data_IF_276051514191
#
_entry.id   IF_276051514191
#
_cell.length_a   1.000
_cell.length_b   1.000
_cell.length_c   1.000
_cell.angle_alpha   90.00
_cell.angle_beta   90.00
_cell.angle_gamma   90.00
#
_symmetry.space_group_name_H-M   'P 1'
#
loop_
_entity.id
_entity.type
_entity.pdbx_description
1 polymer ?
#
# COMPACT_ATOMS: atom_id res chain seq x y z
N UNK A 1 32.19 47.91 20.21
CA UNK A 1 31.79 46.40 20.41
C UNK A 1 30.89 46.29 19.96
N UNK A 2 30.38 45.34 19.00
CA UNK A 2 28.91 45.43 18.42
C UNK A 2 29.03 43.89 17.61
N UNK A 3 27.87 42.99 18.19
CA UNK A 3 28.02 41.55 18.24
C UNK A 3 27.59 41.12 16.59
N UNK A 4 28.67 40.97 15.35
CA UNK A 4 27.61 40.00 14.60
C UNK A 4 26.81 38.75 14.58
N UNK A 5 25.46 38.66 14.89
CA UNK A 5 24.90 37.85 15.24
C UNK A 5 25.08 36.75 13.33
N UNK A 6 25.68 35.79 13.43
CA UNK A 6 26.08 34.54 11.97
C UNK A 6 24.37 33.96 12.05
N UNK A 7 23.83 34.26 11.27
CA UNK A 7 22.58 33.48 10.78
C UNK A 7 23.32 32.44 10.30
N UNK A 8 22.17 31.18 10.63
CA UNK A 8 22.81 29.94 10.77
C UNK A 8 22.39 29.47 8.91
N UNK A 9 23.50 29.77 8.15
CA UNK A 9 23.69 28.56 6.76
C UNK A 9 22.45 27.57 6.41
N UNK A 10 21.44 27.30 6.29
CA UNK A 10 20.33 26.12 6.29
C UNK A 10 19.69 26.82 5.45
N UNK A 11 18.97 28.06 5.36
CA UNK A 11 17.95 28.06 4.83
C UNK A 11 18.55 29.08 2.92
N UNK A 12 18.96 28.19 2.18
CA UNK A 12 18.76 28.48 0.92
C UNK A 12 18.90 27.08 0.26
N UNK A 13 18.55 26.35 -0.74
CA UNK A 13 18.28 25.57 -1.35
C UNK A 13 17.22 24.79 -2.42
N UNK A 14 15.94 25.79 -2.09
CA UNK A 14 15.12 25.43 -3.04
C UNK A 14 14.31 26.18 -3.99
N UNK A 15 14.83 27.53 -3.47
CA UNK A 15 14.53 28.98 -4.15
C UNK A 15 12.53 29.44 -3.44
N UNK A 16 12.08 28.45 -3.70
CA UNK A 16 10.26 28.41 -3.75
C UNK A 16 10.17 29.33 -2.43
N UNK A 17 9.67 29.85 -2.08
CA UNK A 17 9.24 30.57 -0.59
C UNK A 17 7.49 29.56 -0.44
N UNK A 18 7.52 28.28 0.46
CA UNK A 18 6.45 27.94 0.35
C UNK A 18 5.36 28.63 1.86
N UNK A 19 3.82 28.77 1.70
CA UNK A 19 3.02 29.03 2.93
C UNK A 19 3.73 28.35 4.26
N UNK A 20 3.34 28.64 5.39
CA UNK A 20 3.68 28.06 6.35
C UNK A 20 2.71 26.78 6.70
N UNK A 21 2.67 25.85 7.06
CA UNK A 21 2.29 24.89 7.69
C UNK A 21 0.55 25.80 8.91
N UNK A 22 -0.50 25.05 8.16
CA UNK A 22 -1.60 25.51 9.49
C UNK A 22 -1.02 25.00 10.65
N UNK A 23 -1.52 25.97 11.88
CA UNK A 23 -1.19 25.30 13.12
C UNK A 23 -2.13 24.61 13.75
N UNK A 24 -1.95 23.75 14.74
CA UNK A 24 -2.85 23.44 15.18
C UNK A 24 -3.98 23.77 15.72
N UNK A 25 -4.17 24.56 16.16
CA UNK A 25 -5.00 25.75 16.56
C UNK A 25 -6.03 25.91 14.98
N UNK A 26 -5.40 26.05 13.99
CA UNK A 26 -6.39 25.73 12.78
C UNK A 26 -6.70 24.67 12.22
N UNK A 27 -5.84 23.25 12.03
CA UNK A 27 -6.53 22.46 12.18
C UNK A 27 -7.76 22.07 13.29
N UNK A 28 -7.99 22.41 14.81
CA UNK A 28 -8.80 22.18 15.42
C UNK A 28 -9.95 23.51 14.75
N UNK A 29 -9.75 24.45 14.89
CA UNK A 29 -10.66 25.04 14.15
C UNK A 29 -11.37 24.28 12.35
N UNK A 30 -10.80 24.21 11.51
CA UNK A 30 -11.19 23.46 10.27
C UNK A 30 -11.94 22.20 10.46
N UNK A 31 -11.38 21.45 11.63
CA UNK A 31 -11.80 20.40 11.92
C UNK A 31 -13.11 20.04 12.73
N UNK A 32 -13.57 21.48 13.77
CA UNK A 32 -14.57 21.49 14.40
C UNK A 32 -14.66 20.43 15.60
N UNK A 33 -14.33 20.81 16.89
CA UNK A 33 -13.98 19.42 18.03
C UNK A 33 -14.52 18.47 17.82
N UNK A 34 -15.59 18.67 17.06
CA UNK A 34 -16.64 17.23 17.33
C UNK A 34 -16.39 16.21 16.02
N UNK A 35 -15.75 16.35 15.07
CA UNK A 35 -15.41 15.80 13.95
C UNK A 35 -14.07 15.06 13.23
N UNK A 36 -13.23 15.32 14.59
CA UNK A 36 -11.61 15.08 14.62
C UNK A 36 -11.92 13.25 14.92
N UNK A 37 -12.75 12.67 15.24
CA UNK A 37 -12.71 11.20 15.96
C UNK A 37 -13.19 10.43 14.61
N UNK A 38 -13.90 11.29 13.55
CA UNK A 38 -14.60 10.76 12.41
C UNK A 38 -13.81 10.20 11.68
N UNK A 39 -12.95 11.16 11.53
CA UNK A 39 -11.94 11.19 10.34
C UNK A 39 -10.55 10.27 10.44
N UNK A 40 -10.43 9.17 11.53
CA UNK A 40 -9.32 8.53 11.54
C UNK A 40 -7.94 8.74 10.62
N UNK A 41 -7.79 9.79 10.47
CA UNK A 41 -6.93 11.23 10.21
C UNK A 41 -6.03 11.19 11.08
N UNK A 42 -4.64 10.86 10.90
CA UNK A 42 -3.52 11.28 12.14
C UNK A 42 -2.19 12.57 10.95
N UNK A 43 -2.56 13.40 11.57
CA UNK A 43 -1.19 14.33 10.92
C UNK A 43 -0.19 14.42 11.05
N UNK A 44 0.91 14.78 10.10
CA UNK A 44 2.19 14.88 10.56
C UNK A 44 2.52 16.11 9.88
N UNK A 45 2.88 17.18 11.40
CA UNK A 45 3.07 18.33 11.32
C UNK A 45 4.84 19.15 11.67
N UNK A 46 5.90 17.89 11.84
CA UNK A 46 7.16 18.04 11.80
C UNK A 46 7.66 18.03 10.34
N UNK A 47 8.12 19.28 10.20
CA UNK A 47 8.85 19.08 8.57
C UNK A 47 10.13 18.22 8.37
N UNK A 48 10.88 18.05 9.60
CA UNK A 48 11.68 17.11 9.80
C UNK A 48 11.56 15.43 9.22
N UNK A 49 10.28 15.14 9.88
CA UNK A 49 9.49 14.03 9.65
C UNK A 49 8.95 13.89 8.23
N UNK A 50 8.87 14.83 7.86
CA UNK A 50 8.12 14.69 6.23
C UNK A 50 9.33 14.60 5.39
N UNK A 51 10.38 15.77 5.75
CA UNK A 51 11.47 15.12 4.83
C UNK A 51 11.98 14.17 5.07
N UNK A 52 11.84 13.69 5.96
CA UNK A 52 12.19 12.23 6.24
C UNK A 52 11.98 11.40 5.19
N UNK A 53 10.78 10.81 5.14
CA UNK A 53 9.95 10.42 4.69
C UNK A 53 9.81 10.29 2.85
N UNK A 54 10.13 12.06 2.57
CA UNK A 54 10.25 12.13 0.92
C UNK A 54 11.97 11.89 0.66
N UNK A 55 12.27 11.66 1.78
CA UNK A 55 14.13 11.12 1.48
C UNK A 55 13.94 9.58 1.28
N UNK A 56 13.20 8.94 1.99
CA UNK A 56 13.20 7.74 2.23
C UNK A 56 12.64 6.90 0.77
N UNK A 57 11.82 7.86 -0.06
CA UNK A 57 11.34 7.50 -1.29
C UNK A 57 12.55 7.82 -2.46
N UNK A 58 13.72 8.12 -2.18
CA UNK A 58 14.80 8.08 -2.88
C UNK A 58 14.99 9.42 -3.98
N UNK A 59 15.28 8.97 -4.73
CA UNK A 59 15.62 10.22 -5.78
C UNK A 59 14.08 10.79 -6.16
N UNK A 60 13.71 12.25 -6.18
CA UNK A 60 12.19 11.94 -6.74
C UNK A 60 12.35 13.84 -7.83
N UNK A 61 13.75 14.31 -7.64
CA UNK A 61 13.76 15.05 -8.48
C UNK A 61 13.58 15.16 -10.05
N UNK A 62 13.11 15.64 -11.09
CA UNK A 62 12.57 15.67 -12.29
C UNK A 62 11.83 14.46 -12.25
N UNK A 63 10.76 14.00 -11.59
CA UNK A 63 10.29 12.46 -11.53
C UNK A 63 8.79 12.68 -11.45
N UNK A 64 7.72 11.74 -11.64
CA UNK A 64 6.66 12.06 -11.30
C UNK A 64 5.74 11.83 -9.75
N UNK A 65 5.59 12.37 -9.31
CA UNK A 65 4.82 12.02 -7.78
C UNK A 65 3.57 12.23 -7.60
N UNK A 66 2.90 11.01 -7.22
CA UNK A 66 1.36 11.02 -6.38
C UNK A 66 1.56 11.11 -5.05
N UNK A 67 1.04 12.39 -5.01
CA UNK A 67 0.42 12.39 -2.93
C UNK A 67 -0.73 11.67 -2.63
N UNK A 68 -0.99 10.64 -1.75
CA UNK A 68 -2.60 10.18 -1.56
C UNK A 68 -2.83 10.76 -0.18
N UNK A 69 -3.54 11.49 -0.03
CA UNK A 69 -4.01 12.15 0.93
C UNK A 69 -2.94 13.47 1.93
N UNK A 70 -2.81 14.50 1.25
CA UNK A 70 -1.97 15.34 1.32
C UNK A 70 -2.07 15.85 2.99
N UNK A 71 -3.51 16.01 2.99
CA UNK A 71 -4.14 16.76 4.47
C UNK A 71 -3.74 18.16 4.33
N UNK A 72 -3.26 18.79 5.48
CA UNK A 72 -2.79 20.26 5.30
C UNK A 72 -1.40 20.14 4.84
N UNK A 73 -0.53 19.50 4.02
CA UNK A 73 0.49 19.65 3.13
C UNK A 73 1.59 19.82 3.68
N UNK A 74 1.56 18.58 4.69
CA UNK A 74 3.32 18.47 5.29
C UNK A 74 3.84 17.99 4.47
N UNK A 75 3.74 16.27 3.39
CA UNK A 75 4.40 16.07 3.04
C UNK A 75 4.28 16.46 1.67
N UNK A 76 3.09 16.98 1.05
CA UNK A 76 3.64 18.05 -0.42
C UNK A 76 4.32 19.29 -0.37
N UNK A 77 4.53 19.75 0.91
CA UNK A 77 5.78 20.68 1.02
C UNK A 77 7.14 20.04 0.59
N UNK A 78 7.31 19.10 1.28
CA UNK A 78 8.50 18.34 1.60
C UNK A 78 8.83 17.56 -0.14
N UNK A 79 8.07 17.47 -0.78
CA UNK A 79 8.01 17.07 -1.84
C UNK A 79 8.27 17.75 -3.55
N UNK A 80 7.32 18.86 -3.02
CA UNK A 80 7.65 20.09 -3.66
C UNK A 80 9.09 21.02 -3.36
N UNK A 81 9.74 20.86 -2.38
CA UNK A 81 11.07 21.44 -2.19
C UNK A 81 12.07 20.09 -2.84
N UNK A 82 11.98 18.90 -3.21
CA UNK A 82 12.72 18.44 -4.24
C UNK A 82 12.46 17.98 -5.80
N UNK A 83 11.75 19.30 -6.40
CA UNK A 83 11.85 19.92 -7.48
C UNK A 83 11.10 18.41 -8.44
N UNK A 84 9.82 17.65 -8.04
CA UNK A 84 9.38 16.79 -8.90
C UNK A 84 9.13 17.81 -10.25
N UNK A 85 9.04 17.15 -11.01
CA UNK A 85 8.27 17.49 -12.75
C UNK A 85 6.95 18.09 -12.53
N UNK A 86 6.26 16.66 -12.13
CA UNK A 86 5.01 16.77 -11.80
C UNK A 86 4.61 16.17 -10.48
N UNK A 87 3.93 16.81 -9.78
CA UNK A 87 3.39 16.69 -8.18
C UNK A 87 1.82 16.41 -9.09
N UNK A 88 0.98 15.53 -8.68
CA UNK A 88 -0.68 14.97 -8.78
C UNK A 88 -0.67 14.46 -7.14
N UNK A 89 -1.83 15.39 -6.12
CA UNK A 89 -1.80 15.02 -5.43
C UNK A 89 -3.51 14.75 -5.13
N UNK A 90 -4.26 13.53 -4.55
CA UNK A 90 -5.52 13.09 -4.70
C UNK A 90 -5.97 13.27 -2.98
N UNK A 91 -6.70 14.33 -2.97
CA UNK A 91 -7.40 14.62 -1.48
C UNK A 91 -9.13 14.45 -1.73
N UNK A 92 -9.63 14.08 -0.61
CA UNK A 92 -10.99 13.48 -0.73
C UNK A 92 -11.53 14.42 0.51
N UNK A 93 -11.20 15.06 1.47
CA UNK A 93 -11.03 16.37 2.24
C UNK A 93 -11.55 17.11 1.73
N UNK A 94 -12.49 18.21 1.37
CA UNK A 94 -12.74 19.47 0.73
C UNK A 94 -12.13 20.51 1.41
N UNK A 95 -11.88 20.34 2.72
CA UNK A 95 -11.30 21.66 3.71
C UNK A 95 -9.93 21.86 3.38
N UNK A 96 -9.27 21.06 3.08
CA UNK A 96 -7.86 20.78 2.72
C UNK A 96 -7.38 22.01 1.12
N UNK A 97 -8.24 21.46 0.31
CA UNK A 97 -8.35 22.36 -1.32
C UNK A 97 -7.89 23.80 -1.16
N UNK A 98 -8.30 24.75 -0.41
CA UNK A 98 -7.59 26.13 0.33
C UNK A 98 -5.98 25.85 0.19
N UNK A 99 -5.66 24.97 0.76
CA UNK A 99 -4.30 24.88 1.08
C UNK A 99 -3.44 24.60 0.02
N UNK A 100 -4.37 23.31 -0.80
CA UNK A 100 -3.37 22.27 -2.14
C UNK A 100 -3.43 23.62 -3.18
N UNK A 101 -4.64 24.08 -3.24
CA UNK A 101 -4.81 25.61 -4.09
C UNK A 101 -3.40 26.50 -3.77
N UNK A 102 -3.04 26.78 -2.91
CA UNK A 102 -2.39 27.91 -2.31
C UNK A 102 -0.85 27.41 -2.79
N UNK A 103 -0.98 25.77 -2.63
CA UNK A 103 0.88 25.22 -2.59
C UNK A 103 1.14 25.08 -4.37
N UNK A 104 -0.48 24.98 -5.02
CA UNK A 104 -0.29 24.67 -6.60
C UNK A 104 0.10 26.09 -7.45
N UNK A 105 -0.18 27.28 -7.13
CA UNK A 105 -0.18 28.47 -7.36
C UNK A 105 1.25 28.73 -6.85
N UNK A 106 1.84 28.73 -5.74
CA UNK A 106 3.37 29.11 -5.57
C UNK A 106 4.45 28.32 -6.30
N UNK A 107 3.78 27.21 -6.00
CA UNK A 107 4.16 25.93 -6.91
C UNK A 107 4.77 25.85 -8.39
N UNK A 108 3.60 26.68 -8.89
CA UNK A 108 3.70 26.28 -10.48
C UNK A 108 4.58 27.22 -11.48
N UNK A 109 5.46 27.93 -11.01
CA UNK A 109 6.66 28.34 -12.11
C UNK A 109 7.95 27.54 -12.08
N UNK A 110 7.46 26.79 -11.37
CA UNK A 110 8.74 25.66 -10.82
C UNK A 110 8.57 24.04 -11.36
N UNK A 111 7.37 23.72 -11.34
CA UNK A 111 6.72 22.68 -11.76
C UNK A 111 5.23 22.16 -11.15
N UNK A 112 4.54 21.53 -12.67
CA UNK A 112 3.40 21.29 -12.48
C UNK A 112 2.73 20.46 -11.18
N UNK A 113 1.94 21.34 -10.80
CA UNK A 113 1.15 20.81 -9.29
C UNK A 113 -0.53 20.36 -9.84
N UNK A 114 -1.15 19.23 -10.03
CA UNK A 114 -2.43 18.92 -10.39
C UNK A 114 -3.15 18.57 -8.53
N UNK A 115 -4.07 18.81 -8.54
CA UNK A 115 -5.31 18.52 -8.00
C UNK A 115 -6.24 18.07 -8.09
N UNK A 116 -6.39 16.91 -7.61
CA UNK A 116 -7.81 15.72 -7.60
C UNK A 116 -8.28 15.58 -6.80
N UNK A 117 -9.64 16.48 -6.59
CA UNK A 117 -10.48 16.22 -5.28
C UNK A 117 -11.74 15.14 -5.64
N UNK A 118 -11.02 13.76 -4.42
CA UNK A 118 -11.55 12.83 -5.30
C UNK A 118 -11.05 11.52 -3.96
N UNK A 119 -11.55 10.05 -3.69
CA UNK A 119 -11.15 9.16 -3.20
C UNK A 119 -9.94 8.41 -4.14
N UNK A 120 -8.96 7.90 -3.52
CA UNK A 120 -7.92 7.25 -3.83
C UNK A 120 -8.07 5.66 -4.13
N UNK A 121 -9.75 5.27 -3.13
CA UNK A 121 -9.64 3.76 -3.86
C UNK A 121 -10.52 3.85 -5.21
N UNK A 122 -11.14 4.95 -5.55
CA UNK A 122 -11.85 4.93 -6.71
C UNK A 122 -11.23 6.13 -8.11
N UNK A 123 -9.84 6.42 -7.98
CA UNK A 123 -9.48 7.41 -8.66
C UNK A 123 -8.66 6.56 -9.66
N UNK A 124 -8.50 6.34 -11.19
CA UNK A 124 -7.67 6.03 -11.77
C UNK A 124 -6.15 6.94 -12.38
N UNK A 125 -5.23 5.93 -11.94
CA UNK A 125 -4.00 6.66 -11.53
C UNK A 125 -3.01 6.48 -13.56
N UNK A 126 -4.08 5.55 -14.35
CA UNK A 126 -3.30 5.59 -15.34
C UNK A 126 -2.91 7.28 -16.08
N UNK A 127 -3.67 7.90 -15.89
CA UNK A 127 -4.16 9.07 -16.78
C UNK A 127 -3.58 10.18 -15.70
N UNK A 128 -2.85 10.41 -14.51
CA UNK A 128 -2.26 10.93 -13.82
C UNK A 128 -1.07 11.79 -14.30
N UNK A 129 -0.14 11.57 -15.00
CA UNK A 129 0.53 12.17 -16.06
C UNK A 129 0.64 11.71 -17.18
N UNK A 130 0.45 13.16 -18.28
CA UNK A 130 0.41 12.76 -19.16
C UNK A 130 1.72 13.31 -19.66
N UNK A 131 2.40 13.91 -19.66
CA UNK A 131 3.48 14.17 -19.81
C UNK A 131 4.88 13.02 -19.28
N UNK A 132 4.50 11.99 -18.76
CA UNK A 132 5.27 10.89 -18.76
C UNK A 132 5.24 9.51 -19.71
N UNK A 133 6.02 9.14 -20.77
CA UNK A 133 6.51 7.97 -21.44
C UNK A 133 6.37 6.85 -20.42
N UNK A 134 5.53 5.78 -20.60
CA UNK A 134 5.56 4.59 -20.75
C UNK A 134 7.12 4.01 -20.44
N UNK A 135 7.52 3.79 -19.03
CA UNK A 135 9.10 2.91 -19.09
C UNK A 135 9.02 1.43 -18.88
N UNK A 136 9.82 1.21 -20.06
CA UNK A 136 9.84 -0.26 -19.90
C UNK A 136 10.22 -1.03 -18.55
N UNK A 137 9.17 -2.02 -18.26
CA UNK A 137 9.19 -2.73 -16.79
C UNK A 137 10.76 -3.78 -16.74
N UNK A 138 11.44 -4.03 -18.12
CA UNK A 138 12.87 -4.69 -17.66
C UNK A 138 13.58 -3.76 -17.25
N UNK A 139 13.50 -2.39 -17.59
CA UNK A 139 14.61 -1.63 -17.24
C UNK A 139 15.56 -2.33 -16.27
N UNK A 140 16.78 -1.90 -15.66
CA UNK A 140 16.70 -1.80 -14.18
C UNK A 140 16.88 -1.20 -13.25
N UNK A 141 16.77 0.10 -14.31
CA UNK A 141 16.02 1.77 -13.15
C UNK A 141 14.78 1.65 -13.23
N UNK A 142 14.05 1.57 -11.81
CA UNK A 142 12.57 1.97 -12.09
C UNK A 142 12.19 2.73 -12.70
N UNK A 143 11.04 3.00 -13.19
CA UNK A 143 9.98 4.20 -13.60
C UNK A 143 9.65 4.90 -12.66
N UNK A 144 10.46 6.52 -13.13
CA UNK A 144 10.10 7.73 -12.85
C UNK A 144 9.12 8.30 -12.23
N UNK A 145 8.38 7.37 -10.92
CA UNK A 145 7.40 7.45 -11.01
C UNK A 145 7.19 6.80 -9.60
N UNK A 146 6.25 7.90 -8.57
CA UNK A 146 6.66 7.61 -6.80
C UNK A 146 5.20 8.00 -6.73
N UNK A 147 4.78 6.42 -5.87
CA UNK A 147 3.51 7.11 -5.09
C UNK A 147 3.68 7.33 -3.42
N UNK A 148 3.37 8.37 -2.94
CA UNK A 148 4.09 9.09 -1.60
C UNK A 148 2.29 8.83 -0.55
N UNK A 149 2.26 8.79 0.04
CA UNK A 149 1.17 8.81 1.24
C UNK A 149 1.13 8.57 2.74
N UNK A 150 0.41 9.47 3.27
CA UNK A 150 -0.02 9.16 4.99
C UNK A 150 -0.95 8.39 4.81
N UNK A 151 -1.33 7.24 4.96
CA UNK A 151 -2.86 7.11 4.20
C UNK A 151 -3.33 6.66 6.33
N UNK A 152 -4.48 6.91 5.67
CA UNK A 152 -5.54 6.54 7.24
C UNK A 152 -5.84 5.04 7.23
N UNK A 153 -5.59 4.51 8.26
CA UNK A 153 -5.42 3.22 8.44
C UNK A 153 -6.37 2.00 8.38
N UNK A 154 -7.58 2.79 8.68
CA UNK A 154 -8.59 2.37 8.09
C UNK A 154 -8.61 1.32 6.28
N UNK A 155 -8.21 2.79 5.28
CA UNK A 155 -7.70 1.94 4.03
C UNK A 155 -6.43 1.47 3.54
N UNK A 156 -5.42 1.72 4.54
CA UNK A 156 -4.50 1.56 3.61
C UNK A 156 -3.70 0.14 3.47
N UNK A 157 -4.44 -0.94 4.13
CA UNK A 157 -4.82 -2.23 3.90
C UNK A 157 -5.14 -2.79 2.51
N UNK A 158 -6.26 -1.89 2.27
CA UNK A 158 -6.64 -2.66 1.32
C UNK A 158 -6.83 -2.09 -0.11
N UNK A 159 -5.88 -0.62 -0.03
CA UNK A 159 -5.60 0.02 -1.18
C UNK A 159 -4.11 -0.83 -1.39
N UNK A 160 -3.10 -1.16 -0.72
CA UNK A 160 -2.24 -1.87 -0.82
C UNK A 160 -2.20 -3.06 -1.63
N UNK A 161 -3.58 -3.59 -1.35
CA UNK A 161 -3.70 -4.88 -1.90
C UNK A 161 -4.03 -4.60 -3.37
N UNK A 162 -5.05 -3.72 -3.65
CA UNK A 162 -5.53 -2.61 -4.85
C UNK A 162 -4.42 -2.50 -5.71
N UNK A 163 -3.51 -2.29 -5.17
CA UNK A 163 -2.36 -1.92 -5.87
C UNK A 163 -1.29 -3.04 -6.11
N UNK A 164 -1.23 -4.14 -5.60
CA UNK A 164 -0.31 -4.77 -5.56
C UNK A 164 -1.32 -6.21 -6.74
N UNK A 165 -2.88 -5.69 -7.15
CA UNK A 165 -3.22 -6.35 -8.28
C UNK A 165 -2.68 -5.29 -9.49
N UNK A 166 -3.12 -3.91 -9.35
CA UNK A 166 -2.91 -3.12 -10.75
C UNK A 166 -1.26 -3.53 -10.87
N UNK A 167 -0.03 -3.14 -9.72
CA UNK A 167 1.10 -4.30 -10.19
C UNK A 167 1.36 -5.32 -10.75
N UNK A 168 0.39 -6.85 -10.54
CA UNK A 168 0.31 -7.60 -11.53
C UNK A 168 -0.33 -7.88 -13.04
N UNK A 169 -0.98 -6.72 -12.58
CA UNK A 169 -2.03 -6.13 -14.28
C UNK A 169 -0.64 -5.33 -15.23
N UNK A 170 -0.52 -4.22 -14.68
CA UNK A 170 0.83 -3.61 -15.42
C UNK A 170 -0.59 -2.48 -15.62
N UNK A 171 -1.35 -2.14 -14.50
CA UNK A 171 -2.39 -1.12 -14.87
C UNK A 171 -2.07 0.04 -13.58
N UNK A 172 -3.16 1.41 -13.41
CA UNK A 172 -2.95 2.15 -12.53
C UNK A 172 -1.49 2.76 -13.00
N UNK A 173 -0.92 2.86 -11.78
CA UNK A 173 0.41 3.78 -11.42
C UNK A 173 1.47 2.83 -12.43
N UNK A 174 1.11 1.40 -12.50
CA UNK A 174 2.31 0.45 -12.93
C UNK A 174 1.95 0.37 -14.47
N UNK A 175 1.21 1.31 -15.39
CA UNK A 175 0.95 1.16 -16.50
C UNK A 175 2.58 2.52 -17.41
N UNK A 176 3.41 3.10 -16.42
CA UNK A 176 4.31 3.45 -16.55
C UNK A 176 5.48 3.42 -16.26
N UNK A 177 5.56 1.74 -16.06
CA UNK A 177 6.68 0.86 -15.47
C UNK A 177 6.80 0.88 -14.11
N UNK A 178 7.82 -0.14 -13.63
CA UNK A 178 8.04 -0.36 -11.85
C UNK A 178 7.81 0.73 -11.33
N UNK A 179 6.84 1.52 -11.27
CA UNK A 179 6.57 2.63 -10.04
C UNK A 179 6.64 2.87 -8.51
N UNK A 180 7.40 3.30 -7.75
CA UNK A 180 8.01 2.99 -6.15
C UNK A 180 6.82 3.42 -5.33
N UNK A 181 6.49 2.81 -3.92
CA UNK A 181 5.32 3.04 -3.08
C UNK A 181 6.41 3.39 -2.17
N UNK A 182 6.00 4.77 -1.61
CA UNK A 182 6.37 5.27 0.26
C UNK A 182 5.80 5.43 1.01
N UNK A 183 4.55 4.64 1.63
CA UNK A 183 3.73 4.66 2.51
C UNK A 183 4.13 4.62 4.06
N UNK A 184 2.93 5.09 4.69
CA UNK A 184 2.95 4.68 6.30
C UNK A 184 1.89 3.68 6.71
N UNK A 185 2.06 2.93 7.63
CA UNK A 185 1.47 2.43 8.16
C UNK A 185 1.23 2.23 9.70
N UNK A 186 0.35 1.51 10.55
CA UNK A 186 0.30 0.95 11.94
C UNK A 186 1.76 0.16 12.12
N UNK A 187 2.44 0.57 13.17
CA UNK A 187 3.59 -0.26 13.15
C UNK A 187 3.40 -1.62 12.86
N UNK A 188 2.25 -2.58 13.63
CA UNK A 188 2.27 -4.07 13.34
C UNK A 188 2.06 -4.58 11.85
N UNK A 189 1.42 -3.76 11.07
CA UNK A 189 0.86 -3.69 9.73
C UNK A 189 2.04 -3.58 8.75
N UNK A 190 3.16 -2.28 9.06
CA UNK A 190 4.41 -2.32 8.14
C UNK A 190 5.50 -3.10 8.71
N UNK A 191 5.25 -3.89 10.30
CA UNK A 191 6.02 -5.15 10.27
C UNK A 191 5.61 -6.45 9.97
N UNK A 192 4.29 -6.24 9.89
CA UNK A 192 3.55 -7.67 8.47
C UNK A 192 4.00 -7.68 7.28
N UNK A 193 4.19 -6.25 6.62
CA UNK A 193 4.07 -6.14 5.29
C UNK A 193 5.91 -6.81 4.81
N UNK A 194 6.59 -6.36 5.58
CA UNK A 194 8.21 -6.96 5.41
C UNK A 194 8.56 -8.07 6.17
N UNK A 195 7.52 -8.94 7.11
CA UNK A 195 7.94 -10.04 7.76
C UNK A 195 8.38 -11.50 6.86
N UNK A 196 9.73 -11.28 7.68
CA UNK A 196 10.07 -12.87 6.90
C UNK A 196 9.53 -14.01 7.43
N UNK A 197 9.59 -15.29 6.91
CA UNK A 197 9.59 -16.53 7.08
C UNK A 197 10.19 -16.74 8.57
N UNK A 198 9.33 -17.53 9.14
CA UNK A 198 9.04 -17.81 10.56
C UNK A 198 9.06 -16.28 12.28
N UNK A 199 8.61 -15.67 11.13
CA UNK A 199 8.07 -14.34 12.09
C UNK A 199 6.51 -14.69 13.06
N UNK A 200 6.71 -13.88 14.13
CA UNK A 200 5.37 -13.82 15.01
C UNK A 200 4.23 -12.74 13.66
N UNK A 201 5.06 -12.04 13.14
CA UNK A 201 3.98 -10.94 11.90
C UNK A 201 3.77 -11.76 10.58
N UNK A 202 5.00 -12.49 10.00
CA UNK A 202 4.04 -13.05 9.10
C UNK A 202 2.75 -13.39 8.76
N UNK A 203 2.30 -12.87 7.94
CA UNK A 203 0.87 -13.09 7.50
C UNK A 203 0.66 -13.03 5.86
N UNK A 204 -0.64 -13.05 5.13
CA UNK A 204 -1.10 -13.15 3.93
C UNK A 204 -0.31 -11.79 3.49
N UNK A 205 -0.40 -11.08 3.95
CA UNK A 205 0.13 -9.39 3.87
C UNK A 205 1.69 -9.43 3.26
N UNK A 206 2.36 -10.02 4.32
CA UNK A 206 3.62 -10.32 3.80
C UNK A 206 3.97 -11.13 2.86
N UNK A 207 3.23 -11.92 2.38
CA UNK A 207 3.57 -13.21 0.93
C UNK A 207 3.02 -12.71 -0.04
N UNK A 208 2.06 -11.13 -0.30
CA UNK A 208 1.42 -10.75 -1.16
C UNK A 208 2.67 -9.84 -1.57
N UNK A 209 3.06 -8.99 -0.42
CA UNK A 209 4.01 -8.13 -1.21
C UNK A 209 4.87 -8.47 -1.64
N UNK A 210 5.55 -10.32 -0.80
CA UNK A 210 6.80 -10.44 -2.04
C UNK A 210 6.63 -10.90 -2.91
N UNK A 211 6.03 -11.34 -3.37
CA UNK A 211 5.64 -12.11 -5.00
C UNK A 211 5.71 -10.85 -5.99
N UNK A 212 5.30 -9.88 -5.81
CA UNK A 212 5.16 -8.99 -6.74
C UNK A 212 6.12 -7.54 -6.31
N UNK A 213 6.87 -7.74 -5.33
CA UNK A 213 7.52 -6.24 -4.90
C UNK A 213 9.03 -6.65 -3.78
N UNK A 214 9.73 -5.60 -3.35
CA UNK A 214 10.58 -5.77 -2.11
C UNK A 214 9.94 -4.67 -1.55
N UNK A 215 9.34 -5.22 -0.22
CA UNK A 215 9.40 -4.24 1.03
C UNK A 215 9.98 -3.73 1.86
N UNK A 216 10.61 -3.02 2.20
CA UNK A 216 11.50 -2.15 3.10
C UNK A 216 10.95 -1.12 4.21
N UNK A 217 10.94 -1.64 5.29
CA UNK A 217 10.88 -1.13 6.53
C UNK A 217 12.09 0.13 6.70
N UNK A 218 11.80 1.24 6.61
CA UNK A 218 12.66 2.29 6.87
C UNK A 218 13.16 2.43 7.84
N UNK A 219 12.15 3.33 8.87
CA UNK A 219 12.18 3.47 10.10
C UNK A 219 10.68 3.45 10.55
N UNK A 220 10.88 4.03 12.25
CA UNK A 220 9.59 4.12 12.78
C UNK A 220 9.27 5.67 13.30
N UNK A 221 8.42 5.94 13.31
CA UNK A 221 7.70 7.27 13.70
C UNK A 221 6.96 6.90 15.06
N UNK A 222 7.47 7.99 16.01
CA UNK A 222 6.61 7.83 17.28
C UNK A 222 5.00 8.57 16.93
N UNK A 223 4.25 7.50 17.83
CA UNK A 223 2.92 8.06 17.72
C UNK A 223 2.45 9.83 17.90
N UNK A 224 3.32 10.07 19.05
CA UNK A 224 3.32 11.50 19.60
C UNK A 224 3.75 12.80 18.57
N UNK A 225 4.09 12.10 17.15
CA UNK A 225 4.59 12.94 16.28
C UNK A 225 3.08 13.55 15.36
N UNK A 226 1.97 13.17 15.72
CA UNK A 226 1.07 12.90 15.20
C UNK A 226 0.15 13.62 15.62
N UNK A 227 -0.71 14.62 14.94
CA UNK A 227 -2.00 15.27 15.78
C UNK A 227 -3.36 14.88 14.80
N UNK A 228 -4.39 14.37 15.27
CA UNK A 228 -4.09 13.54 16.89
C UNK A 228 -3.23 12.25 16.70
N UNK A 229 -2.70 12.32 18.32
CA UNK A 229 -1.77 11.10 18.41
C UNK A 229 -2.63 9.98 18.16
N UNK A 230 -1.89 8.69 16.84
CA UNK A 230 -2.47 7.58 17.24
C UNK A 230 -2.16 6.85 18.40
N UNK A 231 -2.68 5.55 18.75
CA UNK A 231 -2.71 4.83 19.83
C UNK A 231 -1.40 4.02 19.34
N UNK A 232 -1.08 3.65 18.25
CA UNK A 232 0.72 2.86 18.31
C UNK A 232 1.72 3.64 17.43
N UNK A 233 2.56 3.08 17.30
CA UNK A 233 3.94 4.02 16.50
C UNK A 233 3.33 3.54 14.79
N UNK A 234 4.06 4.13 13.85
CA UNK A 234 3.50 4.56 12.44
C UNK A 234 5.02 3.77 11.68
N UNK A 235 5.20 2.90 10.65
CA UNK A 235 6.20 2.30 9.80
C UNK A 235 6.22 2.92 8.90
N UNK A 236 7.11 3.67 8.29
CA UNK A 236 7.74 3.84 6.77
C UNK A 236 7.90 2.73 6.08
N UNK A 237 6.97 2.36 5.12
CA UNK A 237 7.26 1.41 4.09
C UNK A 237 7.70 1.93 3.02
N UNK A 238 8.56 1.74 2.21
CA UNK A 238 9.08 1.68 0.68
C UNK A 238 8.45 0.18 -0.02
N UNK A 239 8.10 0.16 -1.18
CA UNK A 239 7.52 -0.36 -1.97
C UNK A 239 8.15 -0.37 -3.54
N UNK A 240 8.83 -1.47 -3.95
CA UNK A 240 9.33 -1.41 -5.60
C UNK A 240 8.86 -2.46 -5.95
N UNK A 241 8.56 -2.56 -7.06
CA UNK A 241 7.68 -3.50 -8.25
C UNK A 241 9.25 -4.60 -8.50
N UNK A 242 9.20 -5.95 -8.86
CA UNK A 242 9.87 -6.70 -9.31
C UNK A 242 10.31 -6.62 -10.19
N UNK A 243 11.01 -6.78 -11.22
CA UNK A 243 11.57 -7.30 -12.47
C UNK A 243 10.12 -8.22 -13.05
N UNK A 244 10.89 -9.89 -12.36
CA UNK A 244 10.07 -10.64 -12.75
C UNK A 244 9.25 -10.97 -11.32
N UNK A 245 7.96 -11.04 -11.37
CA UNK A 245 7.00 -11.87 -10.17
C UNK A 245 7.56 -12.70 -10.54
N UNK A 246 7.01 -13.31 -8.94
CA UNK A 246 7.47 -14.66 -8.40
C UNK A 246 6.71 -15.37 -9.13
N UNK A 247 5.66 -15.79 -9.70
CA UNK A 247 4.46 -16.21 -10.03
C UNK A 247 3.74 -15.20 -11.52
N UNK A 248 3.39 -16.50 -12.18
CA UNK A 248 2.79 -16.40 -13.63
C UNK A 248 1.16 -16.34 -13.56
N UNK A 249 0.67 -17.13 -11.99
CA UNK A 249 -0.48 -17.11 -11.61
C UNK A 249 -1.55 -15.79 -11.53
N UNK A 250 -3.11 -15.74 -12.27
CA UNK A 250 -3.54 -15.03 -11.85
C UNK A 250 -3.79 -14.04 -10.71
N UNK A 251 -3.53 -12.54 -10.84
CA UNK A 251 -3.44 -12.38 -8.97
C UNK A 251 -4.78 -12.66 -7.95
N UNK A 252 -6.10 -13.19 -8.41
CA UNK A 252 -7.17 -12.87 -7.75
C UNK A 252 -7.20 -14.74 -7.06
N UNK A 253 -6.62 -15.72 -8.49
CA UNK A 253 -6.09 -16.97 -7.94
C UNK A 253 -5.29 -17.06 -6.29
N UNK A 254 -3.85 -16.02 -6.46
CA UNK A 254 -3.18 -16.33 -5.77
C UNK A 254 -3.89 -15.73 -4.55
N UNK A 255 -4.30 -14.41 -4.26
CA UNK A 255 -5.20 -13.76 -3.36
C UNK A 255 -6.12 -14.70 -2.20
N UNK A 256 -6.79 -15.79 -3.37
CA UNK A 256 -7.78 -16.52 -2.93
C UNK A 256 -6.62 -17.80 -2.08
N UNK A 257 -6.16 -18.42 -2.80
CA UNK A 257 -5.59 -19.89 -2.00
C UNK A 257 -4.49 -18.73 -0.88
N UNK A 258 -3.94 -18.23 -1.20
CA UNK A 258 -2.76 -17.15 0.48
C UNK A 258 -3.51 -16.78 1.27
N UNK A 259 -4.94 -16.23 1.23
CA UNK A 259 -6.37 -15.83 2.22
C UNK A 259 -6.34 -17.05 3.11
N UNK A 260 -6.46 -18.10 2.03
CA UNK A 260 -6.78 -19.55 2.87
C UNK A 260 -6.21 -20.49 3.72
N UNK A 261 -4.58 -20.45 3.17
CA UNK A 261 -3.37 -20.62 3.72
C UNK A 261 -3.20 -20.23 5.38
N UNK A 262 -3.65 -18.95 5.28
CA UNK A 262 -3.65 -17.73 6.19
C UNK A 262 -4.47 -17.55 7.31
N UNK A 263 -5.57 -18.44 7.24
CA UNK A 263 -6.95 -18.00 7.95
C UNK A 263 -6.95 -18.21 8.94
N UNK A 264 -5.79 -19.35 9.36
CA UNK A 264 -5.75 -20.17 10.63
C UNK A 264 -4.36 -20.45 11.38
N UNK A 265 -4.05 -19.25 11.97
CA UNK A 265 -2.69 -19.63 12.54
C UNK A 265 -1.75 -20.75 13.02
N UNK A 266 -3.06 -20.91 13.97
CA UNK A 266 -2.14 -21.72 14.97
C UNK A 266 -2.78 -23.53 14.56
N UNK A 267 -3.29 -23.98 12.97
CA UNK A 267 -3.83 -24.96 12.37
C UNK A 267 -2.31 -25.32 11.42
N UNK A 268 -2.54 -26.31 11.23
CA UNK A 268 -1.45 -26.62 9.45
C UNK A 268 -2.46 -26.20 8.90
N UNK A 269 -1.51 -25.94 7.59
CA UNK A 269 -2.05 -25.48 6.42
C UNK A 269 -2.79 -25.78 5.67
N UNK A 270 -2.61 -27.32 5.99
CA UNK A 270 -4.03 -28.10 5.69
C UNK A 270 -4.91 -27.99 5.58
N UNK A 271 -5.75 -27.33 6.47
CA UNK A 271 -6.81 -26.82 7.34
C UNK A 271 -7.14 -25.83 6.49
N UNK A 272 -6.45 -24.59 5.98
CA UNK A 272 -7.18 -23.47 5.36
C UNK A 272 -6.99 -24.33 3.80
N UNK A 273 -6.26 -24.98 3.62
CA UNK A 273 -5.88 -24.98 1.87
C UNK A 273 -7.70 -26.08 1.59
N UNK A 274 -8.06 -26.92 2.86
CA UNK A 274 -9.54 -27.79 2.69
C UNK A 274 -10.06 -27.04 2.33
N UNK A 275 -10.22 -25.73 2.69
CA UNK A 275 -11.84 -24.47 2.60
C UNK A 275 -11.76 -24.43 1.04
N UNK A 276 -11.22 -24.40 0.37
CA UNK A 276 -10.72 -24.00 -0.65
C UNK A 276 -11.61 -24.73 -1.97
N UNK A 277 -12.05 -26.11 -1.39
CA UNK A 277 -12.79 -27.54 -2.41
C UNK A 277 -14.08 -27.48 -1.00
N UNK A 278 -15.30 -27.78 -2.44
CA UNK A 278 -16.40 -28.36 -1.57
C UNK A 278 -16.47 -29.48 -0.68
N UNK A 279 -17.12 -30.05 0.22
CA UNK A 279 -17.23 -31.20 1.02
C UNK A 279 -16.97 -32.30 0.36
N UNK A 280 -18.00 -32.26 -0.91
CA UNK A 280 -18.19 -33.36 -2.07
C UNK A 280 -16.26 -33.72 -2.13
N UNK A 281 -15.26 -32.92 -2.76
CA UNK A 281 -14.08 -32.92 -3.16
C UNK A 281 -13.02 -32.70 -2.40
N UNK A 282 -13.48 -32.78 -1.07
CA UNK A 282 -12.38 -31.73 -0.18
C UNK A 282 -10.99 -32.64 0.17
N UNK A 283 -11.41 -33.46 0.40
CA UNK A 283 -10.38 -34.71 1.31
C UNK A 283 -9.34 -34.88 -0.18
N UNK A 284 -10.04 -35.73 -1.36
CA UNK A 284 -9.45 -35.76 -2.59
C UNK A 284 -8.53 -34.52 -2.99
N UNK A 285 -9.37 -33.74 -3.31
CA UNK A 285 -8.35 -32.59 -3.71
C UNK A 285 -7.38 -32.12 -3.39
N UNK A 286 -7.94 -32.04 -1.41
CA UNK A 286 -6.86 -31.22 -0.90
C UNK A 286 -5.39 -32.46 -0.63
N UNK A 287 -5.60 -33.37 -0.56
CA UNK A 287 -4.18 -34.26 -0.89
C UNK A 287 -3.41 -34.48 -1.98
N UNK A 288 -4.33 -33.72 -3.20
CA UNK A 288 -3.35 -34.05 -4.66
C UNK A 288 -3.07 -32.46 -4.59
N UNK A 289 -3.53 -31.45 -4.08
CA UNK A 289 -3.40 -30.22 -3.69
C UNK A 289 -1.58 -30.34 -3.25
N UNK A 290 -1.36 -31.49 -2.25
CA UNK A 290 -0.17 -31.29 -1.44
C UNK A 290 0.96 -32.32 -2.02
N UNK A 291 0.44 -33.38 -2.66
CA UNK A 291 1.17 -34.47 -3.19
C UNK A 291 2.20 -33.42 -4.36
N UNK A 292 0.64 -32.95 -5.16
CA UNK A 292 1.60 -32.05 -6.48
C UNK A 292 2.37 -30.68 -6.23
N UNK A 293 2.21 -29.76 -4.76
CA UNK A 293 2.92 -28.88 -4.69
C UNK A 293 4.11 -29.45 -3.84
N UNK A 294 4.67 -30.85 -3.36
CA UNK A 294 5.64 -31.02 -2.65
C UNK A 294 5.70 -30.25 -1.22
N UNK A 295 4.69 -30.04 -0.77
CA UNK A 295 4.79 -29.11 0.65
C UNK A 295 4.19 -30.33 1.85
N UNK A 296 4.27 -29.96 3.29
CA UNK A 296 4.35 -30.59 3.76
C UNK A 296 2.80 -30.40 4.25
N UNK A 297 2.26 -30.96 4.47
CA UNK A 297 0.76 -30.42 4.93
C UNK A 297 0.93 -30.74 6.52
N UNK A 298 1.52 -30.85 7.42
CA UNK A 298 1.91 -30.30 8.76
C UNK A 298 2.33 -29.18 8.87
N UNK A 299 2.52 -28.48 8.23
CA UNK A 299 3.38 -27.47 8.30
C UNK A 299 2.35 -26.03 8.75
N UNK A 300 2.77 -25.29 9.42
CA UNK A 300 2.05 -23.90 9.46
C UNK A 300 2.28 -22.41 9.20
N UNK A 301 0.97 -21.97 8.50
CA UNK A 301 1.36 -20.94 7.75
C UNK A 301 2.63 -20.00 7.58
N UNK A 302 2.68 -19.62 8.84
CA UNK A 302 3.98 -18.55 9.19
C UNK A 302 5.50 -19.51 9.15
N UNK A 303 5.38 -21.03 8.72
CA UNK A 303 6.46 -21.67 8.13
C UNK A 303 6.72 -21.84 6.84
N UNK A 304 5.52 -21.52 5.90
CA UNK A 304 5.82 -21.67 4.66
C UNK A 304 6.65 -20.35 4.56
N UNK A 305 7.80 -20.75 2.98
CA UNK A 305 8.35 -19.90 2.43
C UNK A 305 7.47 -19.03 1.52
N UNK A 306 7.44 -18.23 0.89
CA UNK A 306 6.63 -17.84 -0.39
C UNK A 306 6.82 -18.52 -1.42
N UNK A 307 7.82 -19.50 -2.06
CA UNK A 307 8.02 -20.65 -2.73
C UNK A 307 6.84 -21.35 -2.47
N UNK A 308 7.12 -22.21 -1.60
CA UNK A 308 6.31 -23.29 -0.91
C UNK A 308 4.52 -22.77 -1.29
N UNK A 309 4.39 -21.22 -0.61
CA UNK A 309 2.79 -20.77 -1.15
C UNK A 309 2.60 -20.88 -2.29
N UNK A 310 3.37 -20.82 -3.27
CA UNK A 310 3.15 -20.48 -4.82
C UNK A 310 3.30 -22.11 -5.44
N UNK A 311 3.75 -23.12 -5.31
CA UNK A 311 3.64 -24.17 -5.72
C UNK A 311 2.02 -24.67 -5.06
N UNK A 312 1.86 -24.08 -3.63
CA UNK A 312 0.36 -24.45 -3.84
C UNK A 312 -0.94 -23.93 -4.81
N UNK A 313 -0.68 -22.36 -4.79
CA UNK A 313 -1.16 -21.73 -5.49
C UNK A 313 -1.40 -22.38 -7.25
N UNK A 314 -0.08 -23.04 -7.48
CA UNK A 314 -0.19 -23.63 -9.02
C UNK A 314 -0.69 -25.37 -9.03
N UNK A 315 -0.35 -25.76 -8.07
CA UNK A 315 -1.27 -27.07 -7.77
C UNK A 315 -2.97 -26.68 -7.92
N UNK A 316 -3.24 -25.80 -7.01
CA UNK A 316 -4.77 -25.12 -7.05
C UNK A 316 -5.45 -24.67 -8.40
N UNK A 317 -4.13 -23.88 -8.93
CA UNK A 317 -4.83 -23.22 -10.67
C UNK A 317 -5.47 -24.85 -11.22
N UNK A 318 -4.18 -25.48 -11.67
CA UNK A 318 -3.82 -26.67 -12.52
C UNK A 318 -5.43 -27.52 -12.27
N UNK A 319 -5.51 -27.50 -10.92
CA UNK A 319 -6.58 -28.49 -10.27
C UNK A 319 -8.36 -27.95 -11.18
N UNK A 320 -8.15 -26.64 -10.85
CA UNK A 320 -9.26 -25.71 -11.07
C UNK A 320 -9.70 -25.49 -12.68
N UNK A 321 -8.60 -25.89 -13.25
CA UNK A 321 -9.04 -25.61 -14.81
C UNK A 321 -9.54 -27.06 -15.64
N UNK A 322 -8.71 -28.28 -14.43
CA UNK A 322 -9.56 -29.54 -14.70
C UNK A 322 -10.82 -29.55 -14.15
N UNK A 323 -11.13 -28.61 -12.76
CA UNK A 323 -12.35 -28.96 -12.20
C UNK A 323 -12.94 -27.66 -12.09
N UNK A 324 -13.86 -26.88 -12.92
CA UNK A 324 -14.27 -25.65 -13.20
C UNK A 324 -15.27 -25.21 -11.77
N UNK A 325 -15.87 -26.21 -11.20
CA UNK A 325 -16.61 -26.10 -10.48
C UNK A 325 -16.30 -25.45 -8.97
N UNK A 326 -14.40 -25.95 -8.84
CA UNK A 326 -13.67 -25.21 -7.51
C UNK A 326 -13.51 -23.80 -7.66
N UNK A 327 -13.42 -23.33 -9.14
CA UNK A 327 -13.50 -21.86 -8.82
C UNK A 327 -13.95 -20.87 -8.40
N UNK A 328 -15.18 -21.13 -8.72
CA UNK A 328 -16.69 -20.53 -7.74
C UNK A 328 -16.89 -20.76 -6.81
N UNK A 329 -16.12 -22.05 -5.81
CA UNK A 329 -16.07 -22.35 -4.46
C UNK A 329 -16.24 -21.09 -3.81
N UNK A 330 -16.98 -20.79 -2.50
CA UNK A 330 -16.50 -19.86 -1.81
C UNK A 330 -17.43 -20.48 -0.39
N UNK A 331 -16.47 -20.92 0.41
CA UNK A 331 -16.51 -21.54 2.07
C UNK A 331 -17.50 -20.77 2.91
N UNK A 332 -17.07 -19.49 2.76
CA UNK A 332 -17.51 -18.68 3.42
C UNK A 332 -19.36 -17.81 2.76
N UNK A 333 -19.02 -18.63 1.66
CA UNK A 333 -20.68 -18.14 1.12
C UNK A 333 -22.38 -18.59 2.16
N UNK A 334 -22.79 -17.82 2.36
CA UNK A 334 -23.95 -18.48 2.97
C UNK A 334 -24.79 -19.68 2.42
N UNK A 335 -24.90 -20.36 3.56
CA UNK A 335 -25.44 -21.89 3.16
C UNK A 335 -26.87 -21.53 2.58
N UNK A 336 -27.13 -22.04 1.54
CA UNK A 336 -28.62 -21.66 1.14
C UNK A 336 -29.07 -22.82 2.31
N UNK A 337 -29.81 -22.12 2.82
CA UNK A 337 -30.86 -22.75 3.81
C UNK A 337 -31.72 -24.10 2.27
N UNK A 338 -31.14 -25.52 2.39
CA UNK A 338 -31.89 -26.24 1.80
C UNK A 338 -33.33 -25.88 1.96
N UNK A 339 -34.28 -25.71 0.83
CA UNK A 339 -35.76 -26.08 0.45
C UNK A 339 -36.12 -27.85 0.97
N UNK A 340 -37.82 -28.00 0.57
CA UNK A 340 -37.99 -29.03 1.18
C UNK A 340 -37.98 -30.31 2.49
N UNK A 341 -38.62 -29.02 3.84
CA UNK A 341 -39.15 -30.14 4.79
C UNK A 341 -40.52 -30.67 4.02
N UNK A 342 -40.48 -32.31 3.93
CA UNK A 342 -41.53 -32.77 3.40
C UNK A 342 -43.00 -32.75 3.80
N UNK A 343 -44.22 -32.49 3.03
CA UNK A 343 -45.01 -32.92 3.79
C UNK A 343 -45.55 -34.53 4.12
N UNK A 344 -45.79 -34.31 5.16
CA UNK A 344 -46.31 -35.83 5.76
C UNK A 344 -47.19 -34.75 7.25
#
# INVERSE_FOLDING_TARGET
MSATAKIPKALASSGIRLPPLPTIRDLVKLYQLRAIKQLSQNFLMDERLTDKIVRAAGKIRDHHVLEVGPGPGGITRSIIRQHPRHLVVVEKDRRFMPTMEMLAEVSQPFMRMDIVRGDILDYRIEGAFPDCEPHDWMDPVPAPVHLIGNLPFAISTRLLINWLRDMSLRTGAWHYGRASLTLTFQKEVAERIVAPILSDQRCRLSVMNQIWSKPDLRFMISGRAFVPKPEVDVGVVTIVPLQTPLTQVHFDTVEKVIRHIFSMRQKYCRRGVSNLYPPTVRDELTDLTFRKSSVDPLSRSFQLSVDECLRIVEAYDELSQQHPEIRGYDYRAPKKQGGARGQY
#
